data_IF_589907459583
#
_entry.id   IF_589907459583
#
_cell.length_a   1.000
_cell.length_b   1.000
_cell.length_c   1.000
_cell.angle_alpha   90.00
_cell.angle_beta   90.00
_cell.angle_gamma   90.00
#
_symmetry.space_group_name_H-M   'P 1'
#
loop_
_entity.id
_entity.type
_entity.pdbx_description
1 polymer ?
#
# COMPACT_ATOMS: atom_id res chain seq x y z
N UNK A 1 0.90 15.58 24.86
CA UNK A 1 -0.06 16.20 26.06
C UNK A 1 -1.05 14.52 26.26
N UNK A 2 -1.69 14.09 25.49
CA UNK A 2 -2.48 12.15 26.14
C UNK A 2 -2.14 11.82 26.70
N UNK A 3 -0.65 11.84 26.85
CA UNK A 3 0.26 10.80 27.71
C UNK A 3 0.47 11.12 29.00
N UNK A 4 0.60 12.23 29.26
CA UNK A 4 0.54 13.50 30.53
C UNK A 4 -0.88 13.54 30.98
N UNK A 5 -2.08 13.46 30.57
CA UNK A 5 -3.20 13.65 31.06
C UNK A 5 -3.40 12.49 31.11
N UNK A 6 -2.83 10.69 31.07
CA UNK A 6 -3.09 9.70 30.77
C UNK A 6 -4.52 9.28 30.06
N UNK A 7 -4.60 10.26 29.30
CA UNK A 7 -5.82 9.46 27.87
C UNK A 7 -5.27 8.52 27.00
N UNK A 8 -6.43 7.93 27.03
CA UNK A 8 -6.26 6.59 25.92
C UNK A 8 -5.96 7.53 24.20
N UNK A 9 -5.43 6.26 23.23
CA UNK A 9 -5.07 7.30 22.44
C UNK A 9 -5.14 6.49 21.04
N UNK A 10 -6.05 6.17 20.01
CA UNK A 10 -5.43 5.90 19.08
C UNK A 10 -4.47 6.02 17.32
N UNK A 11 -3.68 5.80 17.44
CA UNK A 11 -3.36 6.51 16.17
C UNK A 11 -2.68 5.50 14.98
N UNK A 12 -3.55 6.33 14.13
CA UNK A 12 -3.64 6.04 12.38
C UNK A 12 -2.40 6.92 11.60
N UNK A 13 -1.67 5.83 11.18
CA UNK A 13 0.35 6.61 10.97
C UNK A 13 0.56 5.95 9.49
N UNK A 14 1.48 6.09 8.72
CA UNK A 14 2.22 5.95 8.02
C UNK A 14 1.71 4.20 7.28
N UNK A 15 2.01 3.45 6.25
CA UNK A 15 1.91 2.29 5.79
C UNK A 15 2.48 2.20 4.73
N UNK A 16 2.93 0.62 4.22
CA UNK A 16 3.73 0.18 3.03
C UNK A 16 2.84 -0.65 2.85
N UNK A 17 1.59 -1.00 2.90
CA UNK A 17 1.51 -1.95 2.02
C UNK A 17 1.53 -3.03 1.03
N UNK A 18 1.72 -4.13 1.46
CA UNK A 18 2.11 -5.41 0.64
C UNK A 18 1.21 -5.83 -0.15
N UNK A 19 1.16 -5.91 -1.52
CA UNK A 19 0.25 -6.44 -2.45
C UNK A 19 0.71 -7.86 -3.05
N UNK A 20 0.54 -9.00 -3.03
CA UNK A 20 1.06 -10.10 -2.72
C UNK A 20 0.52 -10.94 -4.48
N UNK A 21 1.35 -11.48 -5.02
CA UNK A 21 0.55 -12.08 -6.49
C UNK A 21 1.24 -13.41 -6.29
N UNK A 22 0.10 -14.21 -6.19
CA UNK A 22 0.90 -15.78 -6.36
C UNK A 22 0.70 -16.36 -7.76
N UNK A 23 1.38 -17.32 -8.22
CA UNK A 23 1.51 -18.18 -9.42
C UNK A 23 -0.16 -18.51 -10.04
N UNK A 24 -0.90 -18.60 -9.00
CA UNK A 24 -2.09 -18.90 -9.49
C UNK A 24 -3.07 -17.77 -9.33
N UNK A 25 -2.73 -16.71 -9.06
CA UNK A 25 -3.93 -15.52 -9.09
C UNK A 25 -4.65 -15.43 -10.70
N UNK A 26 -5.93 -15.13 -10.63
CA UNK A 26 -6.32 -14.60 -11.35
C UNK A 26 -6.19 -12.89 -11.84
N UNK A 27 -5.12 -13.17 -12.74
CA UNK A 27 -3.82 -11.90 -12.98
C UNK A 27 -4.48 -10.62 -13.58
N UNK A 28 -5.57 -10.47 -14.68
CA UNK A 28 -6.65 -9.56 -15.02
C UNK A 28 -7.12 -8.98 -14.02
N UNK A 29 -7.81 -9.77 -13.24
CA UNK A 29 -8.56 -8.84 -11.98
C UNK A 29 -7.73 -8.47 -10.88
N UNK A 30 -6.54 -8.98 -11.03
CA UNK A 30 -5.53 -8.87 -9.81
C UNK A 30 -4.59 -7.61 -10.37
N UNK A 31 -4.44 -7.33 -11.81
CA UNK A 31 -3.95 -5.83 -12.04
C UNK A 31 -4.43 -4.95 -12.18
N UNK A 32 -5.31 -5.22 -12.38
CA UNK A 32 -6.84 -3.79 -12.56
C UNK A 32 -7.05 -3.46 -10.71
N UNK A 33 -7.34 -4.59 -10.13
CA UNK A 33 -7.15 -3.89 -8.96
C UNK A 33 -6.01 -3.55 -7.89
N UNK A 34 -5.41 -4.27 -8.72
CA UNK A 34 -3.38 -3.33 -8.08
C UNK A 34 -3.05 -1.80 -8.52
N UNK A 35 -3.89 -1.31 -9.65
CA UNK A 35 -3.85 -0.44 -10.10
C UNK A 35 -4.53 0.71 -9.20
N UNK A 36 -5.97 0.50 -9.23
CA UNK A 36 -6.60 1.10 -8.35
C UNK A 36 -6.27 1.39 -6.48
N UNK A 37 -5.86 -0.02 -6.36
CA UNK A 37 -5.20 0.66 -4.93
C UNK A 37 -4.17 0.87 -4.66
N UNK A 38 -3.25 1.25 -5.73
CA UNK A 38 -2.16 2.33 -5.71
C UNK A 38 -3.09 3.81 -5.82
N UNK A 39 -3.97 3.88 -6.88
CA UNK A 39 -4.19 5.25 -7.33
C UNK A 39 -5.03 5.68 -6.16
N UNK A 40 -5.41 5.13 -5.21
CA UNK A 40 -6.13 5.83 -4.35
C UNK A 40 -5.75 7.24 -3.86
N UNK A 41 -6.30 8.40 -4.15
CA UNK A 41 -6.29 9.58 -4.05
C UNK A 41 -4.80 10.03 -4.62
N UNK A 42 -4.48 9.53 -5.37
CA UNK A 42 -3.29 9.38 -6.29
C UNK A 42 -2.35 9.04 -5.74
N UNK A 43 -2.11 7.56 -5.01
CA UNK A 43 -1.18 7.17 -4.15
C UNK A 43 -1.26 7.68 -2.93
N UNK A 44 -1.64 8.96 -2.46
CA UNK A 44 -1.38 9.41 -1.13
C UNK A 44 -2.58 9.36 -0.19
N UNK A 45 -2.25 7.97 0.15
CA UNK A 45 -3.43 7.03 1.44
C UNK A 45 -2.46 6.42 1.87
N UNK A 46 -2.66 6.31 3.56
CA UNK A 46 -2.09 5.24 4.06
C UNK A 46 -2.05 3.87 3.49
N UNK A 47 -3.12 3.43 3.12
CA UNK A 47 -4.02 1.66 2.55
C UNK A 47 -3.19 1.84 0.96
N UNK A 48 -2.99 2.97 0.68
CA UNK A 48 -2.41 2.74 -1.20
C UNK A 48 -1.12 1.70 -0.81
N UNK A 49 -1.48 0.24 -1.65
CA UNK A 49 -0.66 -0.24 -2.14
C UNK A 49 0.86 0.01 -2.66
N UNK A 50 1.68 -0.13 -2.21
CA UNK A 50 3.07 0.19 -2.42
C UNK A 50 3.98 -0.20 -3.25
N UNK A 51 4.02 -1.93 -2.25
CA UNK A 51 5.04 -2.67 -2.89
C UNK A 51 4.25 -4.19 -3.58
N UNK A 52 4.42 -4.13 -4.33
CA UNK A 52 4.08 -4.98 -5.51
C UNK A 52 4.78 -6.22 -5.28
N UNK A 53 4.27 -7.51 -4.41
CA UNK A 53 5.70 -8.61 -4.24
C UNK A 53 4.89 -9.66 -5.47
N UNK A 54 4.98 -9.88 -5.82
CA UNK A 54 5.20 -11.24 -7.64
C UNK A 54 6.02 -11.50 -7.12
N UNK A 55 5.09 -13.06 -7.67
CA UNK A 55 6.20 -14.78 -7.72
C UNK A 55 6.56 -14.22 -9.33
N UNK A 56 7.92 -15.00 -9.73
CA UNK A 56 8.83 -14.78 -10.86
C UNK A 56 7.81 -15.24 -11.85
N UNK A 57 6.99 -16.46 -11.98
CA UNK A 57 6.44 -16.82 -13.58
C UNK A 57 5.22 -15.98 -13.49
N UNK A 58 4.86 -15.17 -12.63
CA UNK A 58 3.96 -13.97 -12.93
C UNK A 58 4.66 -12.84 -13.42
N UNK A 59 5.45 -12.37 -13.34
CA UNK A 59 6.35 -11.19 -12.98
C UNK A 59 6.16 -10.49 -14.34
N UNK A 60 6.56 -10.77 -15.35
CA UNK A 60 6.94 -10.36 -16.97
C UNK A 60 5.02 -10.14 -17.50
N UNK A 61 3.83 -10.76 -17.25
CA UNK A 61 2.31 -10.58 -17.55
C UNK A 61 2.07 -9.86 -16.69
N UNK A 62 2.14 -9.71 -15.16
CA UNK A 62 2.01 -8.34 -13.81
C UNK A 62 2.70 -6.76 -14.68
N UNK A 63 3.77 -6.74 -14.37
CA UNK A 63 4.79 -6.13 -15.26
C UNK A 63 4.09 -4.96 -16.51
N UNK A 64 3.76 -5.72 -17.57
CA UNK A 64 3.41 -5.69 -18.94
C UNK A 64 1.80 -5.08 -18.96
N UNK A 65 1.05 -5.55 -18.00
CA UNK A 65 -0.48 -5.62 -17.68
C UNK A 65 -0.02 -4.15 -16.91
N UNK A 66 0.06 -4.30 -15.79
CA UNK A 66 0.08 -2.90 -14.79
C UNK A 66 0.86 -1.86 -15.75
N UNK A 67 1.94 -1.94 -16.10
CA UNK A 67 2.46 -0.50 -17.07
C UNK A 67 1.43 -0.12 -17.96
N UNK A 68 0.76 -0.89 -18.70
CA UNK A 68 -0.65 -1.02 -20.05
C UNK A 68 -1.20 -0.01 -19.73
N UNK A 69 -2.25 -0.32 -18.32
CA UNK A 69 -2.92 0.31 -17.44
C UNK A 69 -2.71 1.50 -17.08
N UNK A 70 -0.99 1.80 -16.52
CA UNK A 70 -1.18 3.13 -15.95
C UNK A 70 -0.41 3.76 -16.70
N UNK A 71 0.04 3.46 -17.75
CA UNK A 71 0.10 4.71 -19.13
C UNK A 71 -0.96 5.42 -19.70
N UNK A 72 -2.30 4.48 -19.44
CA UNK A 72 -4.04 5.64 -19.67
C UNK A 72 -4.09 6.16 -19.01
N UNK A 73 -3.61 6.63 -17.82
CA UNK A 73 -4.01 7.55 -16.47
C UNK A 73 -3.41 8.92 -17.09
N UNK A 74 -4.53 9.33 -17.16
CA UNK A 74 -4.19 11.32 -16.99
C UNK A 74 -4.01 11.93 -16.28
N UNK A 75 -2.92 12.48 -15.75
CA UNK A 75 -2.65 13.66 -14.73
C UNK A 75 -3.23 14.90 -15.44
N UNK A 76 -3.69 15.72 -14.87
CA UNK A 76 -4.39 17.11 -14.83
C UNK A 76 -4.89 17.98 -13.94
N UNK A 77 -5.99 19.03 -14.16
CA UNK A 77 -6.89 19.72 -13.35
C UNK A 77 -7.61 18.75 -12.73
N UNK A 78 -7.41 18.79 -11.36
CA UNK A 78 -8.44 18.01 -10.63
C UNK A 78 -10.11 18.45 -10.78
N UNK A 79 -9.81 19.61 -11.50
CA UNK A 79 -11.68 20.10 -11.60
C UNK A 79 -12.44 19.68 -12.90
N UNK A 80 -11.40 18.45 -13.82
CA UNK A 80 -12.33 18.11 -14.74
C UNK A 80 -12.42 16.74 -15.01
N UNK A 81 -13.50 16.64 -15.57
CA UNK A 81 -13.85 15.28 -15.08
C UNK A 81 -13.79 14.32 -15.50
N UNK A 82 -12.66 14.41 -16.41
CA UNK A 82 -11.30 13.08 -17.30
C UNK A 82 -10.14 13.72 -16.64
N UNK A 83 -10.06 13.86 -15.64
CA UNK A 83 -8.56 14.13 -15.35
C UNK A 83 -8.74 12.65 -14.02
N UNK A 84 -7.85 11.46 -14.07
CA UNK A 84 -7.68 10.95 -13.65
C UNK A 84 -6.22 10.59 -12.09
N UNK A 85 -5.77 11.48 -12.60
CA UNK A 85 -4.71 11.70 -11.34
C UNK A 85 -4.57 13.02 -11.44
N UNK A 86 -4.39 13.90 -10.14
CA UNK A 86 -4.47 15.10 -9.35
C UNK A 86 -3.25 15.15 -9.09
N UNK A 87 -2.83 16.53 -8.61
CA UNK A 87 -1.20 17.16 -7.82
C UNK A 87 -1.17 16.04 -6.94
N UNK A 88 0.12 16.22 -6.19
CA UNK A 88 0.51 15.91 -4.46
C UNK A 88 0.29 17.35 -4.02
N UNK A 89 -0.03 16.97 -2.63
CA UNK A 89 -0.41 18.04 -1.65
C UNK A 89 0.61 18.90 -1.61
N UNK A 90 1.75 18.75 -1.28
CA UNK A 90 2.95 19.97 -1.22
C UNK A 90 4.12 19.57 -2.40
N UNK A 91 4.83 20.44 -2.40
CA UNK A 91 6.12 20.75 -3.16
C UNK A 91 7.31 19.37 -2.81
N UNK A 92 7.61 19.77 -1.23
CA UNK A 92 8.49 18.51 -0.53
C UNK A 92 8.13 17.62 -0.69
N UNK A 93 6.36 16.82 -0.55
CA UNK A 93 6.51 15.26 -0.71
C UNK A 93 6.49 15.29 -2.11
N UNK A 94 6.23 16.03 -3.28
CA UNK A 94 6.41 15.56 -4.47
C UNK A 94 8.23 15.17 -5.14
N UNK A 95 8.96 16.55 -4.12
CA UNK A 95 10.52 16.32 -4.36
C UNK A 95 11.14 14.71 -3.14
N UNK A 96 10.47 14.52 -2.33
CA UNK A 96 11.01 13.57 -1.84
C UNK A 96 10.61 12.19 -1.99
N UNK A 97 9.46 12.12 -2.89
CA UNK A 97 8.98 10.67 -3.83
C UNK A 97 9.91 10.49 -5.10
N UNK A 98 10.12 11.74 -5.64
CA UNK A 98 11.22 11.75 -6.52
C UNK A 98 12.65 11.35 -6.25
N UNK A 99 12.94 11.54 -5.34
CA UNK A 99 14.19 11.07 -4.49
C UNK A 99 13.99 9.82 -4.49
N UNK A 100 12.96 9.40 -3.48
CA UNK A 100 12.82 7.41 -3.56
C UNK A 100 13.03 7.16 -4.72
N UNK A 101 12.67 7.29 -5.72
CA UNK A 101 12.37 7.08 -7.30
C UNK A 101 13.98 6.88 -7.82
N UNK A 102 14.63 8.21 -8.20
CA UNK A 102 15.91 8.29 -8.30
C UNK A 102 16.68 7.66 -7.43
N UNK A 103 16.95 7.30 -6.51
CA UNK A 103 18.10 6.41 -5.72
C UNK A 103 17.53 5.30 -6.24
N UNK A 104 16.24 4.55 -5.98
CA UNK A 104 15.97 3.19 -6.30
C UNK A 104 16.58 2.71 -7.55
N UNK A 105 16.44 3.92 -8.61
CA UNK A 105 17.16 3.48 -9.97
C UNK A 105 18.45 3.57 -9.90
N UNK A 106 18.82 4.06 -9.25
CA UNK A 106 20.69 4.51 -9.21
C UNK A 106 21.18 3.32 -8.34
N UNK A 107 20.36 2.32 -7.12
CA UNK A 107 20.81 1.27 -6.97
C UNK A 107 20.40 0.19 -7.88
N UNK A 108 19.99 0.47 -9.03
CA UNK A 108 19.74 -0.85 -10.28
C UNK A 108 17.96 -0.94 -10.13
N UNK A 109 17.62 -0.42 -9.42
CA UNK A 109 15.72 -1.03 -9.76
C UNK A 109 15.93 -0.46 -11.32
N UNK A 110 14.58 -1.01 -11.98
CA UNK A 110 14.34 -0.87 -13.28
C UNK A 110 13.21 0.24 -13.82
N UNK A 111 13.10 1.21 -13.91
CA UNK A 111 12.14 1.68 -14.86
C UNK A 111 10.89 1.51 -15.33
N UNK A 112 9.87 1.08 -15.39
CA UNK A 112 8.81 0.72 -16.61
C UNK A 112 8.38 1.80 -17.30
N UNK A 113 7.81 2.33 -16.26
CA UNK A 113 7.00 3.79 -16.50
C UNK A 113 7.32 4.83 -15.93
N UNK A 114 7.25 5.92 -16.42
CA UNK A 114 7.11 7.39 -15.97
C UNK A 114 8.42 8.15 -15.03
N UNK A 115 8.36 8.03 -13.81
CA UNK A 115 9.81 8.78 -13.32
C UNK A 115 10.00 10.01 -12.87
N UNK A 116 9.50 10.72 -13.28
CA UNK A 116 9.06 12.51 -13.57
C UNK A 116 8.47 13.28 -13.06
N UNK A 117 8.55 14.33 -12.20
CA UNK A 117 8.11 15.58 -12.10
C UNK A 117 7.27 16.00 -13.33
N UNK A 118 6.45 16.56 -13.31
CA UNK A 118 5.52 17.17 -14.24
C UNK A 118 5.30 18.58 -14.30
N UNK A 119 6.24 19.46 -14.67
CA UNK A 119 6.42 20.81 -15.20
C UNK A 119 4.84 21.72 -15.41
N UNK A 120 4.64 22.48 -14.44
CA UNK A 120 3.92 23.81 -15.05
C UNK A 120 3.23 24.05 -13.60
N UNK A 121 1.82 24.60 -13.08
CA UNK A 121 1.16 24.58 -12.27
C UNK A 121 0.83 23.38 -11.28
N UNK A 122 1.12 23.09 -9.52
CA UNK A 122 0.84 22.43 -9.28
C UNK A 122 1.92 21.21 -8.77
N UNK A 123 1.57 20.36 -8.24
CA UNK A 123 2.78 19.69 -7.34
C UNK A 123 2.66 17.61 -8.75
N UNK A 124 2.31 18.14 -9.63
CA UNK A 124 2.52 16.53 -10.50
C UNK A 124 3.52 15.99 -10.59
N UNK A 125 3.36 14.42 -10.36
CA UNK A 125 4.06 13.66 -10.63
C UNK A 125 3.44 12.30 -11.96
N UNK A 126 4.68 11.82 -12.12
CA UNK A 126 3.90 10.74 -13.39
C UNK A 126 3.64 9.98 -12.57
N UNK A 127 2.40 9.03 -13.62
CA UNK A 127 1.90 7.58 -13.24
C UNK A 127 3.35 7.11 -13.61
N UNK A 128 3.83 5.84 -11.89
CA UNK A 128 5.04 5.60 -12.21
C UNK A 128 4.85 3.84 -12.33
N UNK A 129 6.03 3.06 -12.32
CA UNK A 129 6.24 1.34 -12.36
C UNK A 129 7.94 1.63 -12.29
N UNK A 130 8.28 1.46 -11.35
CA UNK A 130 9.35 0.70 -11.21
C UNK A 130 9.41 -1.00 -10.58
N UNK A 131 10.53 -1.47 -11.35
CA UNK A 131 10.23 -3.32 -11.20
C UNK A 131 12.20 -3.57 -10.60
N UNK A 132 12.25 -5.05 -10.38
CA UNK A 132 13.30 -5.56 -9.75
C UNK A 132 14.02 -4.57 -8.05
N UNK A 133 12.65 -3.96 -7.66
CA UNK A 133 13.08 -3.22 -6.23
C UNK A 133 13.08 -4.26 -4.87
N UNK A 134 14.60 -3.77 -4.28
CA UNK A 134 15.19 -5.33 -3.52
C UNK A 134 15.57 -4.68 -2.25
N UNK A 135 15.74 -5.37 -1.58
CA UNK A 135 16.02 -4.49 -0.03
C UNK A 135 17.05 -3.43 0.03
N UNK A 136 17.31 -2.64 0.94
CA UNK A 136 18.20 -1.50 0.67
C UNK A 136 17.66 -0.45 -0.21
N UNK A 137 16.63 -0.30 -1.32
CA UNK A 137 16.03 0.34 -1.70
C UNK A 137 15.32 1.53 -1.06
N UNK A 138 15.11 2.73 -1.54
CA UNK A 138 14.21 3.80 -1.19
C UNK A 138 12.44 3.30 -0.90
N UNK A 139 12.43 2.64 -2.24
CA UNK A 139 11.32 2.24 -2.18
C UNK A 139 10.65 0.88 -1.75
N UNK A 140 11.55 0.16 -1.40
CA UNK A 140 11.68 -1.44 -0.54
C UNK A 140 11.08 -1.07 0.69
N UNK A 141 11.71 0.58 1.77
CA UNK A 141 11.69 0.39 2.80
C UNK A 141 10.82 1.20 3.65
N UNK A 142 10.65 2.53 2.52
CA UNK A 142 10.25 3.87 2.74
C UNK A 142 8.48 3.79 2.59
N UNK A 143 7.87 4.58 3.29
CA UNK A 143 6.27 4.87 2.43
C UNK A 143 6.66 6.14 1.41
N UNK A 144 6.01 5.25 0.20
CA UNK A 144 5.78 6.12 -1.09
C UNK A 144 4.87 6.88 -1.38
N UNK A 145 4.67 7.97 -1.16
CA UNK A 145 3.57 8.70 -1.29
C UNK A 145 3.00 9.41 -2.05
N UNK A 146 2.50 8.69 -2.98
CA UNK A 146 2.28 9.07 -4.21
C UNK A 146 2.46 8.03 -5.48
N UNK A 147 2.00 8.32 -6.87
CA UNK A 147 1.89 7.60 -8.29
C UNK A 147 2.53 6.66 -8.47
N UNK A 148 3.11 6.17 -7.85
CA UNK A 148 4.61 5.24 -7.80
C UNK A 148 4.13 3.52 -7.21
N UNK A 149 4.09 2.55 -8.48
CA UNK A 149 4.28 1.42 -7.54
C UNK A 149 5.24 0.49 -7.65
N UNK A 150 6.21 0.05 -6.68
CA UNK A 150 7.33 -0.91 -6.28
C UNK A 150 6.68 -1.81 -6.32
N UNK A 151 7.38 -2.98 -7.72
CA UNK A 151 7.64 -4.16 -7.82
C UNK A 151 8.35 -4.81 -7.67
N UNK A 152 8.72 -5.86 -6.19
CA UNK A 152 8.99 -6.51 -5.86
C UNK A 152 9.65 -8.41 -6.79
N UNK A 153 10.27 -8.75 -7.23
CA UNK A 153 10.16 -9.82 -8.00
C UNK A 153 10.77 -11.04 -6.65
N UNK A 154 9.44 -12.41 -6.08
CA UNK A 154 10.15 -13.40 -5.37
C UNK A 154 9.94 -14.49 -5.87
N UNK A 155 10.69 -15.53 -5.46
CA UNK A 155 10.69 -17.04 -6.24
C UNK A 155 9.10 -17.90 -5.59
N UNK A 156 9.04 -17.53 -4.32
CA UNK A 156 7.45 -18.12 -4.13
C UNK A 156 6.71 -17.57 -2.98
N UNK A 157 5.84 -18.33 -2.61
CA UNK A 157 4.93 -18.20 -1.76
C UNK A 157 5.79 -17.85 -0.40
N UNK A 158 6.23 -18.27 -0.12
CA UNK A 158 7.10 -18.29 1.54
C UNK A 158 8.13 -16.99 1.71
N UNK A 159 8.79 -16.82 0.44
CA UNK A 159 9.46 -15.91 0.00
C UNK A 159 8.76 -14.29 0.17
N UNK A 160 7.66 -14.19 -0.42
CA UNK A 160 6.76 -13.71 -0.58
C UNK A 160 6.16 -13.12 0.79
N UNK A 161 5.77 -13.76 1.82
CA UNK A 161 5.36 -13.82 3.15
C UNK A 161 6.69 -12.97 3.95
N UNK A 162 7.61 -13.47 3.76
CA UNK A 162 8.93 -12.64 4.17
C UNK A 162 9.16 -11.15 3.85
N UNK A 163 9.41 -10.92 2.82
CA UNK A 163 9.36 -9.65 2.11
C UNK A 163 8.35 -9.02 2.67
N UNK A 164 6.54 -9.58 2.31
CA UNK A 164 5.47 -8.89 3.06
C UNK A 164 6.05 -7.93 4.40
N UNK A 165 6.86 -9.17 5.73
CA UNK A 165 6.60 -8.68 6.76
C UNK A 165 8.22 -7.98 6.89
N UNK A 166 9.17 -8.24 6.01
CA UNK A 166 10.20 -6.95 6.05
C UNK A 166 10.04 -5.73 5.96
N UNK A 167 9.14 -4.81 7.10
CA UNK A 167 8.75 -3.73 6.60
C UNK A 167 8.75 -3.05 8.30
N UNK A 168 8.80 -1.68 8.73
CA UNK A 168 8.70 -0.91 9.94
C UNK A 168 6.94 -0.84 10.06
N UNK A 169 6.32 -1.03 9.17
CA UNK A 169 4.95 -0.59 9.09
C UNK A 169 3.90 -2.04 8.64
N UNK A 170 2.74 -1.89 9.33
CA UNK A 170 1.66 -3.53 9.48
C UNK A 170 0.69 -2.68 9.66
N UNK A 171 -0.41 -2.09 7.86
CA UNK A 171 -1.59 -1.56 8.28
C UNK A 171 -2.47 -2.46 7.23
N UNK A 172 -2.36 -2.55 6.46
CA UNK A 172 -3.07 -3.55 5.29
C UNK A 172 -2.24 -3.98 4.43
N UNK A 173 -3.06 -5.47 3.89
CA UNK A 173 -1.94 -5.89 2.91
C UNK A 173 -3.36 -6.83 2.29
N UNK A 174 -2.88 -6.99 0.69
CA UNK A 174 -3.43 -7.96 -0.26
C UNK A 174 -2.82 -9.40 -0.60
N UNK A 175 -3.41 -10.00 -0.78
CA UNK A 175 -2.77 -11.30 -1.14
C UNK A 175 -3.84 -11.95 -2.24
N UNK A 176 -3.15 -12.28 -3.89
CA UNK A 176 -4.14 -12.99 -4.80
C UNK A 176 -3.84 -14.32 -4.96
N UNK A 177 -4.58 -15.08 -5.01
CA UNK A 177 -4.70 -16.78 -5.29
C UNK A 177 -5.70 -17.23 -5.41
N UNK A 178 -6.04 -17.98 -6.65
CA UNK A 178 -7.38 -18.76 -6.80
C UNK A 178 -7.39 -20.13 -5.53
N UNK A 179 -6.53 -20.70 -4.60
CA UNK A 179 -6.50 -21.17 -3.55
C UNK A 179 -6.67 -20.49 -2.11
N UNK A 180 -8.02 -20.46 -1.78
CA UNK A 180 -8.96 -19.59 -0.66
C UNK A 180 -8.40 -20.30 0.52
N UNK A 181 -7.69 -21.44 0.66
CA UNK A 181 -7.48 -22.10 1.50
C UNK A 181 -6.20 -22.31 2.12
N UNK A 182 -5.35 -22.15 0.92
CA UNK A 182 -4.04 -21.46 1.13
C UNK A 182 -3.72 -20.01 1.02
N UNK A 183 -4.58 -19.12 0.54
CA UNK A 183 -4.76 -17.52 1.10
C UNK A 183 -4.88 -17.30 1.97
N UNK A 184 -5.93 -17.81 2.97
CA UNK A 184 -6.16 -17.75 4.34
C UNK A 184 -5.46 -18.04 4.86
N UNK A 185 -4.20 -19.34 5.17
CA UNK A 185 -3.10 -19.80 6.15
C UNK A 185 -1.90 -18.55 5.57
N UNK A 186 -2.23 -17.94 4.24
CA UNK A 186 -0.64 -17.01 4.21
C UNK A 186 -1.20 -16.12 4.75
N UNK A 187 -2.72 -15.28 4.64
CA UNK A 187 -3.13 -13.93 4.86
C UNK A 187 -2.76 -14.11 6.97
N UNK A 188 -3.08 -15.15 7.24
CA UNK A 188 -2.82 -15.41 8.64
C UNK A 188 -1.29 -14.82 9.52
N UNK A 189 -0.06 -15.26 8.26
CA UNK A 189 1.41 -14.90 8.60
C UNK A 189 1.72 -13.67 8.06
N UNK A 190 0.74 -12.42 7.50
CA UNK A 190 1.42 -11.27 6.89
C UNK A 190 1.18 -9.82 8.54
N UNK A 191 1.95 -9.85 8.67
CA UNK A 191 1.88 -8.90 9.93
C UNK A 191 1.54 -7.51 9.78
N UNK A 192 0.11 -7.61 9.75
CA UNK A 192 -0.50 -6.23 9.11
C UNK A 192 -2.13 -6.09 10.33
N UNK A 193 -2.45 -4.95 10.59
CA UNK A 193 -4.05 -5.05 11.39
C UNK A 193 -5.17 -5.52 10.09
N UNK A 194 -5.01 -5.96 8.88
CA UNK A 194 -5.94 -6.57 8.13
C UNK A 194 -5.57 -6.97 7.01
N UNK A 195 -5.62 -7.98 6.58
CA UNK A 195 -5.58 -8.99 4.83
C UNK A 195 -6.81 -8.75 3.97
N UNK A 196 -6.27 -8.77 2.90
CA UNK A 196 -7.84 -8.78 1.91
C UNK A 196 -7.30 -9.62 0.91
N UNK A 197 -7.76 -11.38 0.94
CA UNK A 197 -7.72 -12.15 -0.11
C UNK A 197 -8.35 -11.68 -1.04
N UNK A 198 -8.07 -11.31 -2.84
CA UNK A 198 -8.25 -11.42 -4.10
C UNK A 198 -9.42 -9.91 -3.74
N UNK A 199 -8.73 -8.97 -3.02
CA UNK A 199 -9.14 -7.48 -2.98
C UNK A 199 -7.58 -6.58 -2.87
N UNK A 200 -8.37 -5.42 -2.35
CA UNK A 200 -7.52 -4.59 -2.26
C UNK A 200 -7.52 -3.96 -0.10
N UNK A 201 -6.90 -3.28 -0.18
CA UNK A 201 -7.34 -2.96 1.53
C UNK A 201 -7.74 -1.73 1.49
N UNK A 202 -9.42 -1.77 2.60
CA UNK A 202 -10.49 -0.65 2.25
C UNK A 202 -10.75 -0.44 3.57
N UNK A 203 -11.15 0.73 3.77
CA UNK A 203 -12.04 0.89 5.47
C UNK A 203 -13.52 0.53 5.28
N UNK A 204 -13.93 -0.26 5.85
CA UNK A 204 -15.27 -0.94 6.02
C UNK A 204 -15.83 -0.81 7.29
N UNK A 205 -17.11 -0.17 7.84
CA UNK A 205 -17.48 -0.09 8.99
C UNK A 205 -17.69 -0.87 9.92
N UNK A 206 -17.83 -1.94 9.44
CA UNK A 206 -18.27 -3.17 9.83
C UNK A 206 -16.87 -3.93 10.05
N UNK A 207 -16.06 -3.58 9.93
CA UNK A 207 -14.48 -4.32 9.90
C UNK A 207 -13.77 -3.63 11.42
N UNK A 208 -12.76 -3.63 11.97
CA UNK A 208 -11.93 -3.00 13.05
C UNK A 208 -10.73 -2.26 11.62
N UNK A 209 -10.41 -1.52 11.79
CA UNK A 209 -9.42 -0.77 11.28
C UNK A 209 -8.27 -0.21 12.14
N UNK A 210 -7.45 -0.45 11.52
CA UNK A 210 -5.99 0.41 12.52
C UNK A 210 -4.92 -0.89 12.18
N UNK A 211 -3.50 -0.44 12.62
CA UNK A 211 -1.97 -1.14 11.79
C UNK A 211 -1.34 -1.37 13.23
N UNK A 212 -0.42 -2.17 13.32
CA UNK A 212 0.43 -2.19 14.43
C UNK A 212 1.84 -2.05 13.67
N UNK A 213 2.97 -2.57 14.02
CA UNK A 213 4.36 -1.39 14.43
C UNK A 213 4.18 -0.53 14.21
N UNK A 214 5.21 0.55 13.04
CA UNK A 214 5.24 1.68 13.21
C UNK A 214 3.51 2.63 12.56
N UNK A 215 2.64 1.53 11.74
CA UNK A 215 1.44 2.02 11.81
C UNK A 215 0.61 2.31 12.67
N UNK A 216 1.06 1.92 13.96
CA UNK A 216 0.20 2.69 14.96
C UNK A 216 -0.35 1.48 15.63
N UNK A 217 -1.65 1.90 16.75
CA UNK A 217 -2.30 1.03 18.07
C UNK A 217 -3.34 1.92 17.65
N UNK A 218 -4.43 0.66 18.53
CA UNK A 218 -5.35 1.05 18.98
C UNK A 218 -6.39 0.49 17.44
N UNK A 219 -7.73 0.42 17.18
CA UNK A 219 -8.80 0.04 16.08
C UNK A 219 -9.97 1.23 16.21
N UNK A 220 -9.81 1.61 15.13
CA UNK A 220 -11.09 2.54 14.49
C UNK A 220 -12.54 1.73 14.07
N UNK A 221 -13.84 1.91 13.92
CA UNK A 221 -14.56 1.36 13.35
C UNK A 221 -15.22 0.12 14.22
N UNK A 222 -16.32 -0.60 13.34
CA UNK A 222 -16.70 -1.52 13.77
C UNK A 222 -16.85 -1.76 15.41
N UNK A 223 -17.32 -2.77 16.22
CA UNK A 223 -17.36 -2.07 17.75
C UNK A 223 -16.10 -2.42 18.69
N UNK A 224 -14.92 -2.33 18.18
CA UNK A 224 -14.03 -2.16 18.64
C UNK A 224 -13.48 -0.95 18.94
N UNK A 225 -13.53 0.04 17.29
CA UNK A 225 -13.57 1.81 17.59
C UNK A 225 -14.40 2.34 18.46
N UNK A 226 -16.03 1.74 18.79
CA UNK A 226 -16.92 2.37 19.58
C UNK A 226 -16.20 2.10 20.71
N UNK A 227 -15.91 1.25 21.19
CA UNK A 227 -15.87 0.60 22.60
C UNK A 227 -13.87 1.23 23.36
N UNK A 228 -13.38 1.69 22.02
CA UNK A 228 -11.99 2.21 22.32
C UNK A 228 -12.09 3.54 23.08
N UNK A 229 -13.23 4.52 23.41
CA UNK A 229 -13.22 5.46 24.23
C UNK A 229 -13.75 5.22 24.95
N UNK A 230 -14.63 3.96 25.59
CA UNK A 230 -15.54 4.04 27.08
C UNK A 230 -14.21 3.37 27.80
N UNK A 231 -15.07 3.73 29.10
CA UNK A 231 -14.64 3.67 30.30
C UNK A 231 -15.02 1.76 30.75
N UNK A 232 -14.60 0.97 30.64
CA UNK A 232 -14.99 -0.46 31.27
C UNK A 232 -14.58 -0.12 32.58
N UNK A 233 -15.93 -0.95 33.41
CA UNK A 233 -16.07 -0.42 34.89
C UNK A 233 -16.82 -1.84 34.97
N UNK A 234 -15.98 -2.47 36.48
CA UNK A 234 -16.40 -3.85 37.22
C UNK A 234 -17.56 -3.19 38.20
N UNK A 235 -18.67 -4.06 38.48
CA UNK A 235 -19.21 -3.76 39.46
C UNK A 235 -19.54 -5.27 39.87
N UNK A 236 -19.32 -5.11 41.11
CA UNK A 236 -19.01 -6.51 42.37
C UNK A 236 -20.42 -6.36 42.78
N UNK A 237 -21.41 -6.99 43.20
CA UNK A 237 -22.59 -6.97 44.96
C UNK A 237 -22.87 -8.44 45.43
N UNK A 238 -22.09 -8.72 46.60
CA UNK A 238 -22.18 -9.70 47.35
C UNK A 238 -22.96 -10.12 47.92
#
# INVERSE_FOLDING_TARGET
IAGRALKKTVLELGGSDPYIVLDDADIDKCVETAVNARMINNGQSCIAAKRFIVVESRLEEFETKKTMIMSTLTPGDPLLQDTQVGPLAREDLRDELHNQVKTSLDAGARLLLGGKSISGPGYFYEPTVVSDVRPGMSLYHEETFGPVSAIIPVKDADEAIKVANDSKFGLGGSLWTNDLTQGEKLARQIESGAVFVNGMTISDPRLPFGGIKRSGYGRELSQFGIREFTNIKSIWIA
#
